data_IF_437426610863
#
_entry.id   IF_437426610863
#
_cell.length_a   1.000
_cell.length_b   1.000
_cell.length_c   1.000
_cell.angle_alpha   90.00
_cell.angle_beta   90.00
_cell.angle_gamma   90.00
#
_symmetry.space_group_name_H-M   'P 1'
#
loop_
_entity.id
_entity.type
_entity.pdbx_description
1 polymer ?
#
# COMPACT_ATOMS: atom_id res chain seq x y z
N UNK A 1 23.08 55.93 -4.51
CA UNK A 1 22.24 55.04 -3.83
C UNK A 1 21.23 54.85 -5.02
N UNK A 2 21.64 53.85 -5.96
CA UNK A 2 20.64 53.45 -6.83
C UNK A 2 20.27 52.10 -7.16
N UNK A 3 19.13 51.71 -6.41
CA UNK A 3 18.32 50.01 -6.35
C UNK A 3 17.58 50.33 -7.77
N UNK A 4 17.89 49.21 -8.51
CA UNK A 4 17.37 49.16 -10.24
C UNK A 4 16.34 48.08 -9.74
N UNK A 5 15.12 48.68 -10.02
CA UNK A 5 14.26 47.52 -10.01
C UNK A 5 13.93 46.80 -11.35
N UNK A 6 13.47 45.37 -10.77
CA UNK A 6 13.94 44.04 -11.68
C UNK A 6 12.38 43.79 -12.18
N UNK A 7 11.89 44.36 -13.41
CA UNK A 7 10.91 43.74 -14.22
C UNK A 7 10.32 42.38 -14.50
N UNK A 8 9.95 41.47 -13.73
CA UNK A 8 9.26 40.13 -13.62
C UNK A 8 8.18 39.93 -15.35
N UNK A 9 8.98 39.26 -16.23
CA UNK A 9 8.10 39.35 -17.16
C UNK A 9 7.54 37.59 -17.45
N UNK A 10 5.98 37.68 -17.31
CA UNK A 10 4.95 36.81 -17.41
C UNK A 10 4.81 36.46 -18.73
N UNK A 11 5.81 34.67 -19.11
CA UNK A 11 5.07 34.26 -19.93
C UNK A 11 4.04 33.32 -19.74
N UNK A 12 3.31 33.59 -20.73
CA UNK A 12 1.60 33.27 -20.97
C UNK A 12 1.98 31.71 -21.51
N UNK A 13 1.97 30.46 -21.56
CA UNK A 13 1.52 29.42 -22.04
C UNK A 13 0.04 29.46 -22.52
N UNK A 14 0.44 29.61 -23.70
CA UNK A 14 -1.01 29.39 -24.47
C UNK A 14 -1.48 27.64 -24.69
N UNK A 15 -2.46 27.18 -23.98
CA UNK A 15 -2.86 25.77 -23.93
C UNK A 15 -3.84 25.75 -24.98
N UNK A 16 -3.35 24.70 -26.44
CA UNK A 16 -3.89 24.21 -27.69
C UNK A 16 -4.55 22.64 -27.17
N UNK A 17 -5.52 23.17 -26.81
CA UNK A 17 -6.72 22.11 -26.69
C UNK A 17 -6.80 20.93 -28.12
N UNK A 18 -5.81 20.01 -28.29
CA UNK A 18 -6.21 18.88 -29.35
C UNK A 18 -7.49 18.71 -29.16
N UNK A 19 -8.55 18.34 -30.64
CA UNK A 19 -9.93 17.57 -29.87
C UNK A 19 -9.75 15.90 -30.29
N UNK A 20 -10.04 15.21 -29.14
CA UNK A 20 -10.26 14.11 -28.92
C UNK A 20 -10.96 13.27 -30.08
N UNK A 21 -10.32 12.81 -31.13
CA UNK A 21 -11.25 11.89 -32.02
C UNK A 21 -11.63 11.02 -31.43
N UNK A 22 -12.80 10.77 -30.87
CA UNK A 22 -13.30 9.05 -30.33
C UNK A 22 -13.77 8.68 -31.97
N UNK A 23 -12.84 7.45 -32.17
CA UNK A 23 -13.37 6.19 -32.46
C UNK A 23 -14.09 5.60 -31.70
N UNK A 24 -15.62 5.22 -32.63
CA UNK A 24 -16.42 4.50 -32.37
C UNK A 24 -16.13 3.17 -32.30
N UNK A 25 -15.95 2.21 -31.34
CA UNK A 25 -15.78 0.56 -31.83
C UNK A 25 -17.01 -0.27 -31.99
N UNK A 26 -17.47 -0.68 -33.60
CA UNK A 26 -18.66 -0.84 -33.72
C UNK A 26 -18.71 -2.67 -33.35
N UNK A 27 -19.97 -2.70 -32.46
CA UNK A 27 -19.82 -4.14 -31.63
C UNK A 27 -20.62 -4.97 -32.59
N UNK A 28 -20.00 -6.21 -32.78
CA UNK A 28 -21.19 -7.20 -33.71
C UNK A 28 -21.32 -7.88 -32.56
N UNK A 29 -22.88 -7.94 -32.47
CA UNK A 29 -23.76 -8.89 -31.60
C UNK A 29 -23.03 -10.32 -32.09
N UNK A 30 -22.67 -11.05 -31.05
CA UNK A 30 -22.49 -12.64 -30.83
C UNK A 30 -23.36 -12.69 -30.31
N UNK A 31 -24.33 -14.01 -30.61
CA UNK A 31 -25.36 -14.52 -29.81
C UNK A 31 -24.73 -14.71 -28.81
N UNK A 32 -25.38 -14.77 -27.93
CA UNK A 32 -25.46 -14.99 -26.25
C UNK A 32 -24.36 -15.88 -25.65
N UNK A 33 -22.92 -16.05 -25.97
CA UNK A 33 -22.34 -17.05 -25.19
C UNK A 33 -22.42 -16.39 -23.68
N UNK A 34 -23.24 -16.68 -23.05
CA UNK A 34 -22.89 -16.49 -21.70
C UNK A 34 -21.97 -17.45 -21.08
N UNK A 35 -21.03 -16.95 -20.20
CA UNK A 35 -19.47 -17.31 -20.16
C UNK A 35 -19.92 -18.07 -18.99
N UNK A 36 -19.54 -19.18 -19.36
CA UNK A 36 -19.47 -20.65 -18.77
C UNK A 36 -18.66 -20.53 -17.27
N UNK A 37 -18.80 -19.57 -16.30
CA UNK A 37 -17.71 -19.15 -15.16
C UNK A 37 -18.28 -20.00 -14.27
N UNK A 38 -17.65 -21.01 -13.28
CA UNK A 38 -17.89 -21.39 -12.03
C UNK A 38 -17.87 -20.60 -11.09
N UNK A 39 -18.22 -19.70 -10.52
CA UNK A 39 -18.08 -19.19 -9.09
C UNK A 39 -18.22 -20.14 -8.51
N UNK A 40 -16.71 -20.64 -7.79
CA UNK A 40 -16.83 -21.82 -6.38
C UNK A 40 -16.28 -20.59 -4.93
N UNK A 41 -17.21 -20.36 -4.16
CA UNK A 41 -16.74 -19.67 -2.98
C UNK A 41 -16.45 -20.40 -1.76
N UNK A 42 -15.44 -20.34 -1.64
CA UNK A 42 -14.56 -20.88 -0.58
C UNK A 42 -14.94 -20.54 0.93
N UNK A 43 -15.84 -20.99 1.72
CA UNK A 43 -15.69 -20.60 3.01
C UNK A 43 -14.76 -20.48 3.99
N UNK A 44 -14.44 -19.00 3.52
CA UNK A 44 -13.40 -18.83 5.13
C UNK A 44 -13.81 -18.73 6.12
N UNK A 45 -14.02 -19.66 6.85
CA UNK A 45 -14.45 -19.89 8.30
C UNK A 45 -13.20 -19.19 9.04
N UNK A 46 -13.80 -18.57 10.23
CA UNK A 46 -12.47 -18.50 11.21
C UNK A 46 -11.47 -19.15 11.66
N UNK A 47 -11.73 -20.18 11.71
CA UNK A 47 -11.66 -21.60 12.02
C UNK A 47 -10.44 -21.80 11.06
N UNK A 48 -10.63 -21.31 9.77
CA UNK A 48 -9.21 -21.24 8.62
C UNK A 48 -8.23 -20.67 8.79
N UNK A 49 -8.22 -19.47 9.97
CA UNK A 49 -7.52 -18.31 9.76
C UNK A 49 -6.30 -18.97 10.96
N UNK A 50 -4.91 -19.34 10.24
CA UNK A 50 -4.24 -19.17 11.06
C UNK A 50 -3.40 -18.20 11.83
N UNK A 51 -2.82 -18.19 13.42
CA UNK A 51 -2.03 -17.10 14.03
C UNK A 51 -0.62 -16.81 12.65
N UNK A 52 -0.31 -17.76 11.99
CA UNK A 52 1.21 -17.60 11.11
C UNK A 52 0.06 -16.52 9.97
N UNK A 53 -1.27 -16.53 9.87
CA UNK A 53 -1.47 -15.89 8.66
C UNK A 53 -1.98 -14.40 8.36
N UNK A 54 -1.51 -14.02 9.93
CA UNK A 54 -1.32 -12.40 10.97
C UNK A 54 -0.18 -12.18 10.34
N UNK A 55 0.10 -10.68 9.92
CA UNK A 55 1.53 -9.72 10.46
C UNK A 55 1.39 -8.65 11.10
N UNK A 56 2.40 -8.56 11.92
CA UNK A 56 2.14 -6.82 13.02
C UNK A 56 3.62 -6.34 11.84
N UNK A 57 3.45 -5.27 12.21
CA UNK A 57 4.91 -4.20 11.73
C UNK A 57 4.79 -3.48 12.96
N UNK A 58 5.85 -4.06 13.86
CA UNK A 58 6.27 -3.97 15.45
C UNK A 58 7.54 -2.72 15.06
N UNK A 59 7.83 -1.52 15.97
CA UNK A 59 8.78 -0.93 15.99
C UNK A 59 9.98 -1.21 17.27
N UNK A 60 11.01 -1.41 17.20
CA UNK A 60 11.59 -1.65 17.78
C UNK A 60 12.93 -1.06 18.42
N UNK A 61 13.75 -0.28 18.95
CA UNK A 61 14.74 0.61 18.90
C UNK A 61 14.95 1.50 17.99
N UNK A 62 13.87 1.98 17.13
CA UNK A 62 13.74 2.71 16.28
C UNK A 62 13.08 2.79 14.76
N UNK A 63 13.53 1.18 14.69
CA UNK A 63 13.79 0.04 13.68
C UNK A 63 12.01 -0.66 13.39
N UNK A 64 11.08 -0.47 12.53
CA UNK A 64 10.60 -1.04 11.99
C UNK A 64 10.60 -2.68 11.24
N UNK A 65 9.97 -3.59 11.74
CA UNK A 65 10.17 -5.01 11.72
C UNK A 65 8.55 -5.77 11.47
N UNK A 66 8.65 -5.99 10.19
CA UNK A 66 7.39 -7.07 9.98
C UNK A 66 7.59 -8.54 10.57
N UNK A 67 6.69 -8.58 11.57
CA UNK A 67 7.21 -10.20 11.93
C UNK A 67 5.42 -10.95 11.99
N UNK A 68 5.60 -12.19 12.05
CA UNK A 68 4.26 -12.97 12.29
C UNK A 68 4.74 -14.09 13.28
N UNK A 69 3.72 -14.70 13.73
CA UNK A 69 3.92 -15.80 14.99
C UNK A 69 5.59 -16.77 14.71
N UNK A 70 5.73 -16.52 15.61
CA UNK A 70 7.36 -17.74 15.69
C UNK A 70 8.43 -17.20 15.21
N UNK A 71 8.44 -15.54 14.37
CA UNK A 71 9.44 -15.05 13.70
C UNK A 71 10.76 -14.85 15.08
N UNK A 72 12.21 -14.86 14.75
CA UNK A 72 13.10 -14.67 15.18
C UNK A 72 13.45 -13.35 14.69
N UNK A 73 13.95 -12.17 15.17
CA UNK A 73 14.32 -10.75 14.74
C UNK A 73 15.99 -10.39 15.36
N UNK A 74 16.76 -10.37 14.83
CA UNK A 74 17.66 -9.37 15.79
C UNK A 74 17.71 -7.91 15.20
N UNK A 75 17.95 -7.52 16.68
CA UNK A 75 17.30 -5.99 16.78
C UNK A 75 18.77 -5.05 17.17
N UNK A 76 19.13 -4.12 17.76
CA UNK A 76 19.69 -3.57 18.39
C UNK A 76 18.88 -3.69 20.16
N UNK A 77 19.95 -2.99 21.10
CA UNK A 77 19.70 -4.02 22.59
C UNK A 77 18.89 -3.21 22.87
N UNK A 78 17.74 -3.86 23.24
CA UNK A 78 16.80 -3.46 24.12
C UNK A 78 17.14 -2.90 25.28
N UNK A 79 16.70 -2.03 26.24
CA UNK A 79 17.80 -1.26 27.57
C UNK A 79 16.46 -2.49 28.78
N UNK A 80 16.83 -3.01 29.86
CA UNK A 80 16.19 -3.53 30.62
C UNK A 80 15.93 -4.89 30.37
N UNK A 81 15.73 -5.19 28.93
CA UNK A 81 15.41 -6.45 28.20
C UNK A 81 16.59 -7.72 29.24
N UNK A 82 15.85 -9.03 29.95
CA UNK A 82 16.91 -10.11 29.99
C UNK A 82 16.32 -11.34 29.42
N UNK A 83 17.61 -12.43 29.04
CA UNK A 83 17.01 -13.38 28.61
C UNK A 83 16.12 -13.93 29.39
N UNK A 84 15.11 -14.89 28.70
CA UNK A 84 14.28 -15.30 29.06
C UNK A 84 12.97 -14.98 29.35
N UNK A 85 12.62 -13.43 29.39
CA UNK A 85 11.87 -11.98 29.39
C UNK A 85 10.93 -12.80 28.34
N UNK A 86 9.53 -12.49 29.05
CA UNK A 86 8.22 -12.35 28.14
C UNK A 86 8.04 -10.50 28.15
N UNK A 87 8.35 -10.09 26.81
CA UNK A 87 8.00 -8.66 26.73
C UNK A 87 6.95 -8.22 25.78
N UNK A 88 5.82 -7.43 26.08
CA UNK A 88 4.81 -6.58 25.42
C UNK A 88 5.51 -5.44 24.73
N UNK A 89 5.07 -5.39 23.43
CA UNK A 89 5.57 -4.47 22.35
C UNK A 89 4.59 -3.55 22.15
N UNK A 90 4.15 -2.13 22.26
CA UNK A 90 2.80 -1.75 22.17
C UNK A 90 2.71 -0.80 21.30
N UNK A 91 4.27 -0.37 20.24
CA UNK A 91 4.23 0.38 19.46
C UNK A 91 4.05 -0.71 18.33
N UNK A 92 2.54 -1.11 18.02
CA UNK A 92 2.21 -1.66 16.33
C UNK A 92 1.43 -0.79 15.42
N UNK A 93 2.21 -1.08 14.24
CA UNK A 93 1.11 -0.16 13.40
C UNK A 93 0.12 -1.18 12.45
N UNK A 94 -0.96 -0.84 12.78
CA UNK A 94 -2.18 -1.83 12.54
C UNK A 94 -1.92 -1.29 10.96
N UNK A 95 -2.04 -2.46 9.74
CA UNK A 95 -2.64 -2.04 8.33
C UNK A 95 -4.00 -2.04 7.96
#
# INVERSE_FOLDING_TARGET
>A
MASLALARSLRTCARRSASLSTRAFASVPTPDAQPKFSVVDHPVTADAIKPEDYFAVVKLAGTQYKVTQGDVVITEKIKEAKVGEIMDIDEVRHC
#
